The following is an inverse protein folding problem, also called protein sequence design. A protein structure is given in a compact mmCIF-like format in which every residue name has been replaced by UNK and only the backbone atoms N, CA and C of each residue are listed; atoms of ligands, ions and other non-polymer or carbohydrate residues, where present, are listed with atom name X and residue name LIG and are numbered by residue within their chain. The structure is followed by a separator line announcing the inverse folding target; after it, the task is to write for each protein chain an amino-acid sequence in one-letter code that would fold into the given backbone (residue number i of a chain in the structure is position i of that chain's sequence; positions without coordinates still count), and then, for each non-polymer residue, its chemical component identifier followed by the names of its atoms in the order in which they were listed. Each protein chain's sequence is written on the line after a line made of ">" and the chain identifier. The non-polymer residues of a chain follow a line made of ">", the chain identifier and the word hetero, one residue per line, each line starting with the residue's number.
data_IF_398695912941
#
_entry.id   IF_398695912941
#
_cell.length_a   1.000
_cell.length_b   1.000
_cell.length_c   1.000
_cell.angle_alpha   90.00
_cell.angle_beta   90.00
_cell.angle_gamma   90.00
#
_symmetry.space_group_name_H-M   'P 1'
#
loop_
_entity.id
_entity.type
_entity.pdbx_description
1 polymer ?
#
# COMPACT_ATOMS: atom_id res chain seq x y z
N UNK A 1 23.13 13.39 -35.91
CA UNK A 1 22.24 13.62 -34.87
C UNK A 1 21.38 12.60 -34.45
N UNK A 2 21.86 11.89 -33.37
CA UNK A 2 20.67 11.08 -32.97
C UNK A 2 19.99 11.37 -31.88
N UNK A 3 19.19 12.00 -31.45
CA UNK A 3 19.01 12.79 -30.39
C UNK A 3 18.33 11.25 -29.08
N UNK A 4 19.57 11.45 -28.11
CA UNK A 4 18.98 10.90 -26.81
C UNK A 4 17.41 10.18 -26.93
N UNK A 5 17.51 8.73 -27.33
CA UNK A 5 16.47 7.91 -26.06
C UNK A 5 17.25 6.83 -25.65
N UNK A 6 17.98 7.58 -24.53
CA UNK A 6 18.23 7.03 -22.98
C UNK A 6 17.08 6.51 -22.52
N UNK A 7 16.00 5.24 -22.67
CA UNK A 7 14.81 4.74 -21.99
C UNK A 7 15.95 4.50 -20.92
N UNK A 8 15.62 5.18 -19.79
CA UNK A 8 16.20 5.05 -18.41
C UNK A 8 15.81 3.31 -18.24
N UNK A 9 17.03 2.19 -18.55
CA UNK A 9 15.99 0.86 -18.42
C UNK A 9 15.98 0.52 -17.11
N UNK A 10 14.52 0.40 -16.24
CA UNK A 10 14.21 0.20 -14.82
C UNK A 10 14.49 -1.05 -14.60
N UNK A 11 15.53 -1.00 -13.71
CA UNK A 11 15.90 -2.64 -13.12
C UNK A 11 14.43 -3.11 -12.71
N UNK A 12 14.57 -4.56 -13.21
CA UNK A 12 13.27 -5.52 -12.95
C UNK A 12 12.79 -5.75 -11.34
N UNK A 13 14.35 -5.86 -10.57
CA UNK A 13 14.46 -5.83 -9.27
C UNK A 13 13.44 -4.07 -8.47
N UNK A 14 13.81 -3.12 -8.96
CA UNK A 14 13.05 -1.90 -8.55
C UNK A 14 11.82 -2.04 -8.21
N UNK A 15 11.12 -2.48 -9.69
CA UNK A 15 9.84 -2.92 -9.96
C UNK A 15 9.47 -3.93 -8.70
N UNK A 16 10.18 -4.92 -9.48
CA UNK A 16 9.95 -6.01 -8.41
C UNK A 16 9.57 -5.37 -7.13
N UNK A 17 10.38 -4.48 -6.43
CA UNK A 17 10.72 -4.33 -4.85
C UNK A 17 9.40 -3.49 -4.82
N UNK A 18 9.20 -2.52 -5.33
CA UNK A 18 8.07 -1.33 -5.79
C UNK A 18 6.86 -1.81 -5.22
N UNK A 19 6.29 -3.12 -5.82
CA UNK A 19 5.17 -3.52 -6.35
C UNK A 19 4.96 -3.97 -4.65
N UNK A 20 6.22 -4.90 -4.08
CA UNK A 20 6.13 -5.57 -3.42
C UNK A 20 5.62 -5.20 -2.01
N UNK A 21 6.01 -4.12 -1.90
CA UNK A 21 6.11 -2.83 -0.53
C UNK A 21 4.58 -2.22 -0.62
N UNK A 22 3.91 -2.17 -2.38
CA UNK A 22 2.33 -2.04 -2.04
C UNK A 22 1.46 -2.99 -1.83
N UNK A 23 2.34 -4.27 -2.20
CA UNK A 23 1.35 -5.64 -1.92
C UNK A 23 1.45 -5.13 -0.46
N UNK A 24 2.53 -5.30 0.27
CA UNK A 24 2.60 -5.54 2.01
C UNK A 24 1.29 -4.53 2.38
N UNK A 25 1.37 -3.51 2.39
CA UNK A 25 0.37 -2.46 2.59
C UNK A 25 -1.27 -2.99 2.18
N UNK A 26 -1.39 -3.30 0.85
CA UNK A 26 -2.70 -3.84 0.47
C UNK A 26 -3.60 -5.27 1.15
N UNK A 27 -2.11 -5.76 1.20
CA UNK A 27 -2.69 -7.35 1.92
C UNK A 27 -3.10 -6.54 3.53
N UNK A 28 -2.51 -6.19 4.36
CA UNK A 28 -2.86 -5.19 5.61
C UNK A 28 -4.02 -5.33 5.29
N UNK A 29 -4.31 -3.93 4.61
CA UNK A 29 -5.49 -3.57 4.14
C UNK A 29 -6.60 -4.42 3.59
N UNK A 30 -6.55 -5.42 2.99
CA UNK A 30 -7.35 -6.17 3.09
C UNK A 30 -7.65 -7.53 4.37
N UNK A 31 -6.74 -7.18 4.74
CA UNK A 31 -6.72 -8.01 6.58
C UNK A 31 -7.87 -7.39 7.25
N UNK A 32 -7.63 -5.75 7.39
CA UNK A 32 -8.30 -4.91 8.10
C UNK A 32 -9.85 -5.25 7.80
N UNK A 33 -10.56 -5.17 5.97
CA UNK A 33 -12.06 -5.40 5.60
C UNK A 33 -12.14 -6.48 5.74
N UNK A 34 -11.46 -7.53 6.01
CA UNK A 34 -11.72 -8.53 6.35
C UNK A 34 -12.34 -8.87 8.05
N UNK A 35 -11.19 -8.32 8.55
CA UNK A 35 -11.67 -8.41 10.18
C UNK A 35 -13.17 -7.54 10.93
N UNK A 36 -12.97 -6.47 9.70
CA UNK A 36 -14.42 -5.25 10.06
C UNK A 36 -15.54 -5.96 9.55
N UNK A 37 -15.55 -6.84 8.83
CA UNK A 37 -16.82 -7.54 8.15
C UNK A 37 -16.85 -6.56 7.21
N UNK A 38 -16.20 -5.62 6.13
CA UNK A 38 -16.17 -4.86 5.51
C UNK A 38 -15.77 -4.87 4.09
N UNK A 39 -15.32 -6.48 3.79
CA UNK A 39 -14.96 -7.11 2.73
C UNK A 39 -15.59 -7.14 1.37
N UNK A 40 -15.39 -6.23 0.78
CA UNK A 40 -16.34 -6.23 -0.61
C UNK A 40 -16.35 -7.17 -1.36
N UNK A 41 -15.20 -7.73 -1.97
CA UNK A 41 -15.09 -9.05 -2.49
C UNK A 41 -14.26 -10.16 -2.24
N UNK A 42 -14.12 -11.00 -2.97
CA UNK A 42 -12.92 -11.75 -2.13
C UNK A 42 -11.60 -11.17 -2.19
N UNK A 43 -10.13 -11.40 -1.30
CA UNK A 43 -9.33 -10.69 -0.85
C UNK A 43 -8.51 -11.34 -2.24
N UNK A 44 -7.43 -10.16 -2.94
CA UNK A 44 -6.52 -10.63 -4.07
C UNK A 44 -4.96 -11.13 -3.45
N UNK A 45 -4.83 -10.74 -2.05
CA UNK A 45 -3.68 -10.77 -1.24
C UNK A 45 -3.17 -11.60 -0.17
N UNK A 46 -5.02 -11.34 0.41
CA UNK A 46 -4.75 -11.84 2.03
C UNK A 46 -4.50 -13.00 2.14
N UNK A 47 -3.85 -13.41 3.11
CA UNK A 47 -3.16 -14.84 3.32
C UNK A 47 -2.30 -15.35 2.30
N UNK A 48 -1.19 -14.56 2.30
CA UNK A 48 0.17 -14.67 1.37
C UNK A 48 1.08 -14.86 2.53
N UNK A 49 0.61 -14.10 3.67
CA UNK A 49 1.51 -13.59 5.00
C UNK A 49 0.88 -14.67 6.33
N UNK A 50 1.78 -15.56 6.62
CA UNK A 50 1.33 -16.09 8.02
C UNK A 50 0.60 -15.41 9.32
N UNK A 51 0.84 -14.38 9.85
CA UNK A 51 1.04 -13.26 10.52
C UNK A 51 -0.16 -12.74 10.60
N UNK A 52 -0.95 -12.25 9.37
CA UNK A 52 -2.43 -11.70 8.61
C UNK A 52 -3.25 -13.02 8.68
N UNK A 53 -2.97 -14.00 8.60
CA UNK A 53 -3.82 -15.31 8.99
C UNK A 53 -4.63 -15.63 10.12
N UNK A 54 -3.31 -14.82 11.26
CA UNK A 54 -3.35 -15.27 12.84
C UNK A 54 -4.71 -14.94 13.32
N UNK A 55 -5.66 -15.56 13.88
CA UNK A 55 -6.97 -15.03 14.92
C UNK A 55 -6.82 -14.02 15.93
N UNK A 56 -5.39 -14.02 16.17
CA UNK A 56 -5.13 -13.44 17.51
C UNK A 56 -4.77 -11.74 17.11
N UNK A 57 -4.40 -11.06 15.76
CA UNK A 57 -4.60 -9.95 15.82
C UNK A 57 -5.74 -9.28 15.28
N UNK A 58 -5.95 -7.78 15.85
CA UNK A 58 -7.05 -7.47 16.20
C UNK A 58 -7.31 -6.66 14.98
N UNK A 59 -8.70 -5.92 14.36
CA UNK A 59 -9.02 -5.01 13.12
C UNK A 59 -8.23 -3.93 13.39
N UNK A 60 -7.68 -2.69 14.95
CA UNK A 60 -6.75 -2.15 14.72
C UNK A 60 -4.92 -2.40 14.69
N UNK A 61 -4.74 -3.55 14.85
CA UNK A 61 -3.12 -4.00 14.43
C UNK A 61 -2.86 -4.15 13.00
N UNK A 62 -4.22 -4.58 12.20
CA UNK A 62 -4.40 -4.53 10.89
C UNK A 62 -4.20 -3.49 9.94
N UNK A 63 -4.76 -2.37 10.88
CA UNK A 63 -4.74 -0.97 10.36
C UNK A 63 -3.46 -0.27 10.78
N UNK A 64 -2.76 -0.31 11.80
CA UNK A 64 -1.48 0.04 12.40
C UNK A 64 -0.77 -0.36 11.01
N UNK A 65 -0.89 -1.96 10.64
CA UNK A 65 0.09 -2.39 10.13
C UNK A 65 0.24 -1.46 8.57
N UNK A 66 -1.08 -1.80 8.38
CA UNK A 66 -1.82 -0.80 6.97
C UNK A 66 -0.71 0.29 6.57
N UNK A 67 -0.85 1.29 7.92
CA UNK A 67 -0.54 2.67 8.00
C UNK A 67 1.06 2.47 7.87
N UNK A 68 1.39 1.83 8.63
CA UNK A 68 3.17 1.78 8.64
C UNK A 68 3.81 1.49 6.94
N UNK A 69 2.98 0.59 6.79
CA UNK A 69 3.77 -0.20 5.32
C UNK A 69 3.28 0.36 4.25
N UNK A 70 2.11 1.64 4.18
CA UNK A 70 1.81 2.67 3.18
C UNK A 70 2.97 3.87 3.86
N UNK A 71 3.27 4.15 4.93
CA UNK A 71 4.22 5.70 4.93
C UNK A 71 5.87 4.83 4.80
N UNK A 72 6.06 3.63 4.49
CA UNK A 72 7.53 2.68 4.07
C UNK A 72 7.09 2.82 2.47
N UNK A 73 5.85 2.82 1.91
CA UNK A 73 5.59 2.74 0.27
C UNK A 73 6.24 4.39 0.32
N UNK A 74 5.11 5.30 0.95
CA UNK A 74 5.86 7.17 0.82
C UNK A 74 7.54 7.26 1.15
N UNK A 75 8.30 6.87 1.76
CA UNK A 75 9.62 6.78 1.89
C UNK A 75 9.88 6.45 0.29
N UNK A 76 9.34 5.28 -0.22
CA UNK A 76 10.15 4.83 -1.79
C UNK A 76 9.69 5.57 -2.61
N UNK A 77 9.01 5.65 -2.51
CA UNK A 77 8.21 6.67 -4.07
C UNK A 77 8.30 8.07 -3.75
N UNK A 78 8.71 9.07 -2.68
CA UNK A 78 9.16 10.10 -2.63
C UNK A 78 10.98 10.53 -2.90
N UNK A 79 11.62 9.10 -3.00
CA UNK A 79 13.16 9.01 -3.24
C UNK A 79 13.44 9.32 -4.63
N UNK A 80 14.00 10.55 -4.89
CA UNK A 80 14.28 11.07 -6.58
C UNK A 80 14.79 10.05 -7.00
N UNK A 81 15.00 8.33 -6.67
CA UNK A 81 15.93 7.54 -7.23
C UNK A 81 14.42 6.19 -8.21
N UNK A 82 13.35 6.53 -7.46
CA UNK A 82 12.25 5.88 -7.78
C UNK A 82 11.62 6.65 -9.60
N UNK A 83 12.08 5.87 -10.43
CA UNK A 83 11.89 6.34 -11.60
C UNK A 83 10.48 6.44 -12.28
N UNK A 84 9.98 6.72 -12.84
CA UNK A 84 9.00 7.18 -13.30
C UNK A 84 8.18 5.83 -14.35
N UNK A 85 8.75 5.19 -14.92
CA UNK A 85 7.92 4.03 -15.34
C UNK A 85 8.01 2.66 -13.84
N UNK A 86 8.84 3.08 -12.82
CA UNK A 86 8.19 2.10 -11.30
C UNK A 86 6.98 2.79 -10.91
N UNK A 87 7.20 4.22 -11.01
CA UNK A 87 5.58 4.71 -10.24
C UNK A 87 4.89 4.38 -11.02
N UNK A 88 4.52 4.92 -12.03
CA UNK A 88 3.91 4.11 -13.48
C UNK A 88 3.55 2.90 -13.65
N UNK A 89 3.97 1.67 -13.11
CA UNK A 89 3.56 0.22 -13.47
C UNK A 89 2.68 0.10 -11.78
N UNK A 90 3.61 0.98 -10.68
CA UNK A 90 2.96 0.03 -9.49
C UNK A 90 1.24 0.91 -9.33
N UNK A 91 1.31 2.27 -9.68
CA UNK A 91 0.12 2.79 -9.96
C UNK A 91 -1.34 2.21 -10.76
N UNK A 92 -0.36 1.48 -12.02
CA UNK A 92 -1.37 0.48 -12.37
C UNK A 92 -1.94 -0.92 -11.86
N UNK A 93 -1.05 -0.86 -11.55
CA UNK A 93 -1.17 -2.36 -10.02
C UNK A 93 -2.20 -1.98 -8.94
N UNK A 94 -1.99 -0.80 -8.58
CA UNK A 94 -2.90 -0.08 -7.61
C UNK A 94 -4.38 -0.53 -7.78
N UNK A 95 -5.26 0.20 -9.38
CA UNK A 95 -5.60 0.31 -9.88
C UNK A 95 -6.57 -0.85 -10.22
N UNK A 96 -5.66 -1.70 -10.97
CA UNK A 96 -6.50 -3.22 -11.20
C UNK A 96 -6.61 -3.80 -9.81
N UNK A 97 -5.73 -3.64 -8.84
CA UNK A 97 -6.58 -4.50 -7.38
C UNK A 97 -7.49 -3.87 -7.05
N UNK A 98 -7.85 -2.28 -7.47
CA UNK A 98 -8.86 -1.25 -6.65
C UNK A 98 -10.20 -1.83 -7.69
N UNK A 99 -10.27 -1.98 -9.42
CA UNK A 99 -11.14 -2.77 -9.75
C UNK A 99 -11.62 -3.95 -9.64
N UNK A 100 -10.65 -4.46 -9.00
CA UNK A 100 -10.93 -6.37 -8.83
C UNK A 100 -11.52 -6.68 -7.70
N UNK A 101 -11.65 -5.52 -6.21
CA UNK A 101 -12.01 -5.23 -5.12
C UNK A 101 -13.14 -4.64 -5.34
N UNK A 102 -13.47 -3.62 -6.18
CA UNK A 102 -14.70 -2.99 -6.46
C UNK A 102 -15.97 -3.57 -7.46
N UNK A 103 -15.89 -5.04 -8.12
CA UNK A 103 -16.16 -5.72 -9.24
C UNK A 103 -17.48 -5.58 -9.46
N UNK A 104 -18.17 -5.56 -7.99
CA UNK A 104 -19.69 -5.98 -7.62
C UNK A 104 -20.54 -4.77 -7.08
N UNK A 105 -19.73 -3.54 -6.74
CA UNK A 105 -19.79 -2.72 -5.83
C UNK A 105 -19.84 -1.49 -6.33
N UNK A 106 -21.11 -0.69 -6.87
CA UNK A 106 -20.93 1.13 -6.70
C UNK A 106 -20.23 1.65 -5.98
N UNK A 107 -18.83 2.61 -6.65
CA UNK A 107 -17.80 3.65 -6.01
C UNK A 107 -18.95 4.25 -5.06
N UNK A 108 -19.78 4.66 -5.12
CA UNK A 108 -20.67 5.73 -4.40
C UNK A 108 -20.44 5.49 -3.36
N UNK A 109 -20.67 3.84 -2.66
CA UNK A 109 -20.98 3.01 -2.09
C UNK A 109 -19.71 2.91 -0.85
N UNK A 110 -18.61 3.58 -0.97
CA UNK A 110 -17.72 3.10 -0.89
C UNK A 110 -18.10 4.20 0.82
N UNK A 111 -17.28 3.13 1.92
CA UNK A 111 -17.48 4.20 3.42
C UNK A 111 -16.29 4.58 3.42
N UNK A 112 -16.40 5.95 4.53
CA UNK A 112 -15.69 7.09 4.23
C UNK A 112 -14.35 6.93 4.62
N UNK A 113 -14.04 6.26 5.80
CA UNK A 113 -12.54 5.48 6.12
C UNK A 113 -11.75 5.05 5.16
N UNK A 114 -12.63 4.24 4.76
CA UNK A 114 -11.70 3.46 3.25
C UNK A 114 -11.40 4.43 2.43
N UNK A 115 -12.24 5.61 1.92
CA UNK A 115 -12.41 5.96 0.75
C UNK A 115 -10.56 7.04 1.58
N UNK A 116 -11.08 7.53 2.83
CA UNK A 116 -9.42 8.33 2.72
C UNK A 116 -7.85 7.19 2.83
N UNK A 117 -8.19 6.22 2.75
CA UNK A 117 -7.01 5.02 3.10
C UNK A 117 -6.63 5.02 0.88
N UNK A 118 -7.81 4.71 0.41
CA UNK A 118 -7.44 5.23 -1.02
C UNK A 118 -6.82 6.31 -1.36
N UNK A 119 -7.51 7.33 -0.78
CA UNK A 119 -7.08 8.80 -1.35
C UNK A 119 -5.28 8.70 -0.64
N UNK A 120 -4.96 8.87 0.45
CA UNK A 120 -3.99 8.33 1.16
C UNK A 120 -2.83 7.52 0.09
N UNK A 121 -3.43 6.46 -0.36
CA UNK A 121 -2.95 5.44 -1.12
C UNK A 121 -2.08 5.87 -2.46
N UNK A 122 -3.09 6.63 -3.29
CA UNK A 122 -3.05 7.34 -4.17
C UNK A 122 -1.81 8.59 -3.66
N UNK A 123 -1.89 9.35 -2.79
CA UNK A 123 -0.96 10.66 -3.03
C UNK A 123 0.24 9.98 -2.57
N UNK A 124 0.49 8.61 -1.44
CA UNK A 124 1.72 8.30 -1.67
C UNK A 124 2.70 7.53 -2.97
N UNK A 125 1.51 7.11 -4.03
CA UNK A 125 1.84 6.67 -4.93
C UNK A 125 2.77 7.93 -6.34
N UNK A 126 2.04 9.32 -5.83
CA UNK A 126 2.18 10.10 -6.29
C UNK A 126 3.56 10.80 -5.79
N UNK A 127 4.15 10.13 -4.88
CA UNK A 127 5.22 10.70 -3.95
C UNK A 127 4.91 11.91 -2.76
N UNK A 128 3.46 12.16 -2.63
CA UNK A 128 3.01 13.15 -1.54
C UNK A 128 2.72 11.96 -0.46
N UNK A 129 3.79 11.94 0.95
CA UNK A 129 3.68 11.25 2.24
C UNK A 129 3.48 11.78 3.10
N UNK A 130 3.24 13.32 2.71
CA UNK A 130 3.45 14.29 3.84
C UNK A 130 2.12 14.21 5.11
N UNK A 131 1.16 13.56 4.48
CA UNK A 131 0.38 13.39 5.81
C UNK A 131 0.22 12.30 6.16
N UNK A 132 0.46 11.51 5.89
CA UNK A 132 0.80 9.96 6.36
C UNK A 132 2.10 9.66 7.50
N UNK A 133 2.95 10.93 6.94
CA UNK A 133 4.35 10.61 7.98
C UNK A 133 3.75 11.61 9.10
N UNK A 134 3.68 12.84 8.68
CA UNK A 134 2.89 13.66 9.84
C UNK A 134 2.36 12.67 11.41
N UNK A 135 1.33 11.62 10.75
CA UNK A 135 0.07 11.33 11.34
C UNK A 135 1.19 10.19 12.16
N UNK A 136 2.34 9.60 11.53
CA UNK A 136 2.89 8.43 11.89
C UNK A 136 3.38 9.09 13.55
N UNK A 137 4.06 10.14 12.83
CA UNK A 137 4.93 10.75 14.44
C UNK A 137 3.94 10.99 15.55
N UNK A 138 3.28 11.76 15.27
CA UNK A 138 1.79 12.08 16.48
C UNK A 138 1.61 11.18 16.59
N UNK A 139 1.16 10.09 15.62
CA UNK A 139 0.80 8.71 17.01
C UNK A 139 2.00 8.00 17.76
N UNK A 140 3.10 7.61 17.14
CA UNK A 140 4.55 7.39 17.54
C UNK A 140 4.77 8.22 19.10
N UNK A 141 4.15 9.45 18.80
CA UNK A 141 4.71 10.37 20.13
C UNK A 141 3.80 10.02 21.51
N UNK A 142 2.30 9.73 20.85
CA UNK A 142 1.46 9.63 21.74
C UNK A 142 1.12 8.11 22.65
N UNK A 143 1.11 7.30 21.45
CA UNK A 143 1.34 5.95 22.35
C UNK A 143 2.68 5.60 23.66
N UNK A 144 3.91 6.71 23.52
CA UNK A 144 4.66 6.50 25.50
C UNK A 144 5.04 4.64 25.41
N UNK A 145 5.35 4.07 23.96
CA UNK A 145 5.84 3.16 24.34
C UNK A 145 7.66 2.91 24.84
N UNK A 146 7.76 2.12 25.81
CA UNK A 146 8.33 2.01 26.96
C UNK A 146 9.67 2.06 25.89
N UNK A 147 11.18 2.94 26.04
CA UNK A 147 12.02 2.85 25.71
C UNK A 147 12.68 1.15 24.88
N UNK A 148 12.58 0.67 23.30
CA UNK A 148 12.94 -0.50 23.37
C UNK A 148 14.12 -1.06 24.08
N UNK A 149 13.91 -2.54 24.26
CA UNK A 149 14.95 -3.23 25.73
C UNK A 149 16.77 -3.13 24.13
N UNK A 150 17.56 -3.50 25.41
CA UNK A 150 18.99 -3.63 23.89
C UNK A 150 18.71 -5.48 23.78
N UNK A 151 18.05 -6.15 24.07
CA UNK A 151 17.67 -7.05 23.08
C UNK A 151 17.03 -6.74 22.03
N UNK A 152 15.73 -6.64 22.26
CA UNK A 152 14.75 -5.80 20.90
C UNK A 152 15.65 -5.52 19.68
N UNK A 153 16.47 -4.18 20.27
CA UNK A 153 17.18 -3.68 19.24
C UNK A 153 18.43 -5.16 18.69
N UNK A 154 18.78 -5.51 19.56
CA UNK A 154 20.01 -6.95 18.89
C UNK A 154 18.80 -7.88 17.98
N UNK A 155 17.55 -7.85 18.00
CA UNK A 155 17.16 -9.07 17.58
C UNK A 155 16.64 -8.30 15.96
N UNK A 156 16.27 -6.97 16.11
CA UNK A 156 16.04 -5.74 14.88
C UNK A 156 17.25 -6.09 14.25
N UNK A 157 18.40 -5.70 14.64
CA UNK A 157 19.75 -5.33 13.81
C UNK A 157 19.98 -6.85 13.23
N UNK A 158 19.83 -7.93 13.47
CA UNK A 158 20.33 -9.25 13.00
C UNK A 158 18.98 -9.52 12.67
N UNK A 159 17.90 -9.44 12.24
CA UNK A 159 16.80 -9.37 11.31
C UNK A 159 17.01 -8.47 10.09
N UNK A 160 17.71 -7.31 10.42
CA UNK A 160 17.57 -6.48 9.42
C UNK A 160 18.95 -6.67 8.49
N UNK A 161 19.90 -7.31 9.07
CA UNK A 161 20.85 -7.89 8.38
C UNK A 161 20.73 -9.33 7.26
N UNK A 162 19.76 -10.10 7.97
CA UNK A 162 19.00 -11.18 6.82
C UNK A 162 18.38 -10.26 6.20
N UNK A 163 18.01 -9.64 6.29
CA UNK A 163 16.67 -8.74 4.97
C UNK A 163 18.12 -8.04 4.17
N UNK A 164 18.85 -7.67 4.64
CA UNK A 164 19.96 -6.75 3.68
C UNK A 164 20.27 -8.18 2.91
N UNK A 165 20.98 -9.38 3.36
CA UNK A 165 21.50 -10.49 2.54
C UNK A 165 20.43 -11.09 1.51
N UNK A 166 19.02 -11.00 2.29
CA UNK A 166 17.92 -11.48 1.06
C UNK A 166 17.97 -10.51 -0.19
N UNK A 167 17.97 -9.14 -0.06
CA UNK A 167 17.89 -7.95 -1.19
C UNK A 167 19.28 -8.27 -1.81
N UNK A 168 20.14 -8.69 -1.29
CA UNK A 168 21.38 -9.08 -2.13
C UNK A 168 21.09 -9.79 -3.04
N UNK A 169 20.76 -11.25 -2.77
CA UNK A 169 20.41 -11.97 -3.48
C UNK A 169 19.34 -12.04 -4.26
N UNK A 170 18.55 -11.15 -3.88
CA UNK A 170 17.06 -10.76 -5.05
C UNK A 170 17.84 -10.10 -6.06
N UNK A 171 18.44 -9.02 -5.82
CA UNK A 171 19.66 -7.68 -6.79
C UNK A 171 20.44 -9.00 -7.51
N UNK A 172 20.95 -10.21 -7.29
CA UNK A 172 22.27 -10.59 -7.71
C UNK A 172 21.23 -11.61 -8.94
N UNK A 173 20.22 -12.22 -8.62
CA UNK A 173 18.80 -13.19 -9.04
C UNK A 173 18.97 -12.68 -10.56
N UNK A 174 17.90 -11.64 -10.00
CA UNK A 174 17.37 -10.46 -11.22
C UNK A 174 18.00 -9.74 -12.10
N UNK A 175 19.96 -9.75 -11.45
CA UNK A 175 20.63 -8.94 -12.28
C UNK A 175 20.49 -7.97 -12.88
N UNK A 176 21.15 -7.62 -14.04
CA UNK A 176 21.35 -6.52 -14.66
C UNK A 176 19.98 -6.16 -15.80
N UNK A 177 18.93 -7.30 -15.14
CA UNK A 177 18.13 -7.43 -15.79
C UNK A 177 17.06 -6.45 -16.10
N UNK A 178 16.44 -6.07 -17.24
CA UNK A 178 15.71 -4.78 -17.42
C UNK A 178 13.74 -5.30 -17.55
N UNK A 179 12.87 -4.63 -16.96
CA UNK A 179 11.46 -5.06 -16.66
C UNK A 179 11.36 -5.48 -17.80
N UNK A 180 11.53 -4.97 -19.57
CA UNK A 180 10.68 -5.90 -20.08
C UNK A 180 11.56 -7.46 -20.33
N UNK A 181 12.48 -7.81 -19.89
CA UNK A 181 12.73 -9.10 -19.56
C UNK A 181 12.37 -9.98 -18.36
N UNK A 182 11.65 -9.67 -17.36
CA UNK A 182 11.36 -10.03 -16.53
C UNK A 182 9.64 -10.42 -16.54
N UNK A 183 8.70 -10.89 -16.04
CA UNK A 183 7.68 -10.98 -15.56
C UNK A 183 7.41 -10.58 -14.03
N UNK A 184 6.47 -9.73 -14.14
CA UNK A 184 6.27 -9.17 -12.61
C UNK A 184 5.96 -10.24 -11.80
N UNK A 185 5.91 -10.60 -10.89
CA UNK A 185 5.55 -11.70 -9.73
C UNK A 185 4.54 -10.79 -9.00
N UNK A 186 3.53 -11.94 -8.78
CA UNK A 186 2.44 -11.81 -8.23
C UNK A 186 1.39 -10.43 -8.59
N UNK A 187 1.82 -10.13 -9.48
CA UNK A 187 0.99 -8.73 -10.29
C UNK A 187 -1.06 -9.01 -10.23
N UNK A 188 -1.82 -8.07 -9.84
CA UNK A 188 -2.99 -8.40 -9.93
C UNK A 188 -3.45 -8.81 -11.06
N UNK A 189 -4.85 -9.68 -11.23
CA UNK A 189 -5.20 -10.63 -12.51
C UNK A 189 -5.90 -9.11 -13.27
N UNK A 190 -5.68 -8.98 -14.37
CA UNK A 190 -6.20 -7.77 -15.23
C UNK A 190 -5.77 -6.89 -16.15
N UNK A 191 -6.01 -6.55 -16.98
CA UNK A 191 -5.08 -5.28 -18.09
C UNK A 191 -5.56 -4.19 -17.80
N UNK A 192 -5.36 -2.95 -19.57
CA UNK A 192 -5.55 -2.08 -19.40
C UNK A 192 -7.50 -1.59 -19.17
N UNK A 193 -8.54 -2.93 -18.85
CA UNK A 193 -9.46 -2.32 -19.30
C UNK A 193 -9.49 -2.37 -17.16
N UNK A 194 -9.15 -3.11 -16.69
CA UNK A 194 -9.33 -3.14 -15.24
C UNK A 194 -8.60 -1.80 -15.06
N UNK A 195 -7.25 -1.87 -15.12
CA UNK A 195 -6.65 -0.28 -14.27
C UNK A 195 -7.77 0.74 -15.03
N UNK A 196 -8.15 0.69 -16.27
CA UNK A 196 -9.46 2.11 -16.17
C UNK A 196 -10.60 2.27 -15.61
N UNK A 197 -11.25 1.04 -15.11
CA UNK A 197 -11.65 1.12 -14.49
C UNK A 197 -11.73 1.39 -13.10
N UNK A 198 -10.61 0.88 -12.13
CA UNK A 198 -9.83 1.28 -11.04
C UNK A 198 -9.80 2.25 -11.14
N UNK A 199 -9.27 3.12 -12.17
CA UNK A 199 -9.09 5.00 -12.14
C UNK A 199 -10.35 5.51 -12.18
N UNK A 200 -11.33 4.98 -12.82
CA UNK A 200 -13.20 5.77 -12.61
C UNK A 200 -13.40 5.36 -11.15
N UNK A 201 -13.56 4.42 -10.33
CA UNK A 201 -13.69 3.95 -9.55
C UNK A 201 -12.83 5.09 -8.28
N UNK A 202 -11.98 5.14 -8.29
CA UNK A 202 -11.29 5.82 -7.61
C UNK A 202 -11.48 7.27 -8.12
N UNK A 203 -11.32 8.24 -9.09
CA UNK A 203 -11.81 9.28 -9.21
C UNK A 203 -13.55 9.76 -9.01
N UNK A 204 -14.30 8.72 -8.80
CA UNK A 204 -15.74 9.01 -7.78
C UNK A 204 -15.66 8.78 -6.35
N UNK A 205 -15.07 8.27 -5.99
CA UNK A 205 -14.28 8.54 -4.52
C UNK A 205 -13.67 9.56 -4.12
N UNK A 206 -13.00 10.10 -4.90
CA UNK A 206 -11.65 11.17 -4.26
C UNK A 206 -12.66 12.53 -4.69
N UNK A 207 -13.43 12.40 -5.85
CA UNK A 207 -14.61 13.37 -5.80
C UNK A 207 -15.40 13.83 -4.73
N UNK A 208 -16.10 12.98 -4.03
CA UNK A 208 -16.50 13.10 -3.01
C UNK A 208 -15.58 13.14 -1.94
N UNK A 209 -14.73 12.91 -1.47
CA UNK A 209 -14.12 12.51 0.02
C UNK A 209 -12.46 13.55 0.00
N UNK A 210 -12.08 13.92 -0.89
CA UNK A 210 -11.05 14.81 -1.19
C UNK A 210 -10.94 16.18 -0.16
N UNK A 211 -12.16 16.63 -0.60
CA UNK A 211 -12.07 17.99 0.24
C UNK A 211 -11.25 17.72 1.96
N UNK A 212 -12.16 16.47 2.46
CA UNK A 212 -12.11 16.98 4.24
C UNK A 212 -11.00 15.59 4.38
N UNK A 213 -10.19 15.04 3.32
CA UNK A 213 -9.40 14.13 3.60
C UNK A 213 -7.83 14.93 4.27
N UNK A 214 -8.01 15.79 4.25
CA UNK A 214 -6.13 16.72 4.68
C UNK A 214 -6.96 16.39 6.49
N UNK A 215 -7.68 16.41 7.04
CA UNK A 215 -8.70 16.99 8.32
C UNK A 215 -8.80 15.14 9.01
N UNK A 216 -8.94 14.51 7.86
CA UNK A 216 -9.73 13.20 8.35
C UNK A 216 -8.64 12.26 9.22
N UNK A 217 -8.35 11.98 10.17
CA UNK A 217 -6.93 10.99 10.87
C UNK A 217 -7.28 10.02 10.46
N UNK A 218 -6.23 9.56 9.88
CA UNK A 218 -5.83 7.86 9.39
C UNK A 218 -6.08 6.95 10.14
N UNK A 219 -5.50 7.18 11.32
CA UNK A 219 -5.93 6.51 13.09
C UNK A 219 -6.95 6.72 13.49
N UNK A 220 -7.85 5.85 13.87
CA UNK A 220 -9.33 6.00 13.88
C UNK A 220 -9.44 4.51 14.33
N UNK A 221 -9.75 3.89 15.54
CA UNK A 221 -10.23 3.21 15.92
C UNK A 221 -11.08 2.75 15.26
N UNK A 222 -11.38 1.42 14.68
CA UNK A 222 -12.83 1.38 14.22
C UNK A 222 -14.03 1.58 15.37
N UNK A 223 -14.91 1.74 15.00
CA UNK A 223 -16.44 1.97 15.56
C UNK A 223 -17.52 1.06 14.33
N UNK A 224 -18.22 0.33 15.22
CA UNK A 224 -19.24 -0.47 13.91
C UNK A 224 -20.44 0.46 14.36
N UNK A 225 -20.69 1.30 15.47
CA UNK A 225 -21.50 2.20 16.07
C UNK A 225 -21.82 3.67 14.89
N UNK A 226 -20.38 4.14 14.89
CA UNK A 226 -20.48 5.22 13.92
C UNK A 226 -20.79 5.44 12.54
N UNK A 227 -20.94 4.13 11.67
CA UNK A 227 -21.46 3.77 10.55
C UNK A 227 -22.71 3.52 10.35
N UNK A 228 -23.79 3.32 11.74
CA UNK A 228 -25.36 2.80 10.85
C UNK A 228 -26.05 4.25 11.21
N UNK A 229 -25.35 5.43 11.63
CA UNK A 229 -25.96 6.82 11.59
C UNK A 229 -25.92 7.50 10.88
N UNK A 230 -25.42 6.73 9.51
CA UNK A 230 -25.19 7.78 7.80
C UNK A 230 -26.04 7.11 6.54
N UNK A 231 -27.03 5.79 7.24
CA UNK A 231 -28.19 4.58 6.36
C UNK A 231 -28.93 5.31 6.50
N UNK A 232 -29.48 6.64 6.85
CA UNK A 232 -31.24 7.09 6.89
C UNK A 232 -31.04 7.94 5.79
#
# INVERSE_FOLDING_TARGET
>A
MSTIQTHAQTLAYEQQRAFEILSKALEALEGYLAKTDRMINRPQIYGTSKWIKSDSGSSWDLQECFLIHLNICGITFSHRNTNFPTKQLVRQQFYTWLANLWKDIPAEQCPQDLAHFLIEIHDVLDGDKSKITKENIEYDASNNETQPSAEMYNDSFFDYQQQIHKVDLQKESLGNKTSSEVELQGKFSGGKEEEEKGKIIFEIIEKKYRKEHKAYPLFIPYDKRQQQSYLI
#
